data_IF_453766768465
#
_entry.id   IF_453766768465
#
_cell.length_a   1.000
_cell.length_b   1.000
_cell.length_c   1.000
_cell.angle_alpha   90.00
_cell.angle_beta   90.00
_cell.angle_gamma   90.00
#
_symmetry.space_group_name_H-M   'P 1'
#
loop_
_entity.id
_entity.type
_entity.pdbx_description
1 polymer ?
#
# COMPACT_ATOMS: atom_id res chain seq x y z
N UNK A 1 -21.13 -14.41 18.24
CA UNK A 1 -20.92 -14.86 17.04
C UNK A 1 -19.73 -14.10 16.34
N UNK A 2 -18.78 -14.83 16.28
CA UNK A 2 -17.90 -13.98 15.14
C UNK A 2 -17.88 -13.88 14.58
N UNK A 3 -18.26 -12.37 13.94
CA UNK A 3 -18.31 -11.72 12.45
C UNK A 3 -17.99 -12.13 11.60
N UNK A 4 -17.68 -13.14 10.83
CA UNK A 4 -17.03 -13.80 9.98
C UNK A 4 -16.44 -12.51 8.89
N UNK A 5 -15.03 -11.75 8.65
CA UNK A 5 -14.49 -11.28 8.05
C UNK A 5 -14.42 -11.78 6.54
N UNK A 6 -14.65 -10.22 5.49
CA UNK A 6 -14.54 -10.73 4.32
C UNK A 6 -13.13 -10.01 4.21
N UNK A 7 -12.54 -10.48 3.39
CA UNK A 7 -10.99 -9.60 2.13
C UNK A 7 -11.23 -10.35 0.78
N UNK A 8 -11.22 -9.37 -0.07
CA UNK A 8 -11.07 -9.55 -1.49
C UNK A 8 -10.37 -8.53 -2.21
N UNK A 9 -9.51 -7.70 -3.21
CA UNK A 9 -9.11 -7.38 -4.11
C UNK A 9 -10.32 -6.03 -4.38
N UNK A 10 -11.48 -6.40 -3.47
CA UNK A 10 -12.54 -5.39 -4.19
C UNK A 10 -13.36 -4.69 -3.09
N UNK A 11 -13.01 -5.86 -1.76
CA UNK A 11 -13.99 -5.08 -0.50
C UNK A 11 -13.23 -5.73 1.13
N UNK A 12 -13.10 -4.91 2.41
CA UNK A 12 -12.58 -5.52 3.30
C UNK A 12 -13.83 -5.81 4.37
N UNK A 13 -14.80 -6.40 5.14
CA UNK A 13 -15.70 -6.17 5.95
C UNK A 13 -15.32 -6.98 7.24
N UNK A 14 -16.18 -6.49 8.39
CA UNK A 14 -15.51 -7.28 9.40
C UNK A 14 -14.44 -6.78 10.10
N UNK A 15 -13.88 -7.62 11.21
CA UNK A 15 -12.89 -7.38 11.99
C UNK A 15 -11.93 -8.41 11.67
N UNK A 16 -10.67 -7.78 11.08
CA UNK A 16 -10.11 -9.14 10.40
C UNK A 16 -8.86 -9.95 11.59
N UNK A 17 -8.77 -10.43 11.18
CA UNK A 17 -8.25 -12.23 12.05
C UNK A 17 -6.94 -11.84 10.98
N UNK A 18 -6.04 -11.58 10.91
CA UNK A 18 -4.76 -11.59 10.59
C UNK A 18 -3.90 -13.05 10.69
N UNK A 19 -3.87 -14.06 11.51
CA UNK A 19 -3.41 -15.00 11.43
C UNK A 19 -4.36 -15.87 11.31
N UNK A 20 -5.69 -16.30 10.87
CA UNK A 20 -6.55 -16.63 10.10
C UNK A 20 -6.63 -16.08 8.52
N UNK A 21 -6.38 -14.65 8.12
CA UNK A 21 -5.78 -14.36 6.92
C UNK A 21 -4.74 -15.06 6.24
N UNK A 22 -3.69 -14.90 6.88
CA UNK A 22 -2.13 -15.29 6.14
C UNK A 22 -2.39 -16.72 6.08
N UNK A 23 -3.35 -17.10 7.10
CA UNK A 23 -3.48 -19.03 6.40
C UNK A 23 -4.03 -19.13 5.26
N UNK A 24 -5.45 -18.84 5.30
CA UNK A 24 -6.29 -18.62 4.09
C UNK A 24 -5.62 -18.38 2.66
N UNK A 25 -4.72 -17.25 2.60
CA UNK A 25 -3.75 -16.93 1.60
C UNK A 25 -2.71 -18.05 1.43
N UNK A 26 -2.19 -18.51 2.81
CA UNK A 26 -1.00 -19.57 2.39
C UNK A 26 0.48 -18.63 2.64
N UNK A 27 0.06 -17.25 3.03
CA UNK A 27 1.63 -16.45 3.23
C UNK A 27 2.30 -16.65 4.45
N UNK A 28 3.41 -16.72 3.96
CA UNK A 28 4.46 -17.09 5.64
C UNK A 28 4.26 -15.90 6.89
N UNK A 29 4.25 -15.71 8.14
CA UNK A 29 4.87 -15.05 8.84
C UNK A 29 5.78 -14.34 8.82
N UNK A 30 6.26 -12.77 8.85
CA UNK A 30 7.48 -12.23 9.19
C UNK A 30 8.28 -12.41 10.61
N UNK A 31 8.77 -12.94 10.11
CA UNK A 31 9.62 -14.17 11.21
C UNK A 31 11.18 -12.94 11.62
N UNK A 32 11.82 -13.02 13.17
CA UNK A 32 12.76 -12.41 13.13
C UNK A 32 13.93 -13.16 12.42
N UNK A 33 14.23 -13.89 11.45
CA UNK A 33 14.75 -14.32 10.94
C UNK A 33 14.87 -13.29 9.78
N UNK A 34 13.87 -13.28 8.70
CA UNK A 34 13.29 -12.00 7.77
C UNK A 34 14.15 -11.01 8.17
N UNK A 35 13.77 -10.65 9.58
CA UNK A 35 13.83 -9.20 10.19
C UNK A 35 15.37 -8.58 10.37
N UNK A 36 15.68 -10.06 10.85
CA UNK A 36 17.79 -9.86 10.90
C UNK A 36 18.57 -10.01 9.95
N UNK A 37 17.88 -10.48 8.77
CA UNK A 37 18.52 -10.58 7.30
C UNK A 37 18.17 -9.39 7.00
N UNK A 38 17.18 -8.60 6.71
CA UNK A 38 16.95 -7.19 6.14
C UNK A 38 18.01 -6.37 7.03
N UNK A 39 18.09 -5.99 8.24
CA UNK A 39 18.88 -5.56 9.08
C UNK A 39 20.51 -5.76 8.72
N UNK A 40 21.00 -6.75 8.37
CA UNK A 40 22.25 -6.73 7.99
C UNK A 40 22.36 -6.16 6.53
N UNK A 41 21.51 -6.39 5.83
CA UNK A 41 21.67 -5.68 4.63
C UNK A 41 21.24 -4.14 4.22
N UNK A 42 20.21 -3.58 5.32
CA UNK A 42 19.38 -2.67 5.05
C UNK A 42 20.63 -1.43 5.95
N UNK A 43 20.53 -1.91 7.34
CA UNK A 43 21.70 -1.48 8.57
C UNK A 43 20.66 -1.35 9.90
N UNK A 44 19.62 -1.48 9.51
CA UNK A 44 18.55 -0.79 9.86
C UNK A 44 16.94 -1.35 10.00
N UNK A 45 16.07 -1.78 10.55
CA UNK A 45 14.68 -1.74 10.57
C UNK A 45 13.82 -0.70 10.32
N UNK A 46 12.78 -0.57 9.68
CA UNK A 46 11.88 0.31 9.30
C UNK A 46 10.63 -0.05 10.33
N UNK A 47 10.11 1.24 11.35
CA UNK A 47 9.20 1.13 12.35
C UNK A 47 8.78 0.37 12.03
N UNK A 48 7.75 0.52 10.81
CA UNK A 48 6.33 -0.59 10.00
C UNK A 48 6.61 -1.79 10.45
N UNK A 49 8.01 -2.17 9.79
CA UNK A 49 8.16 -3.46 10.34
C UNK A 49 8.70 -4.04 11.69
N UNK A 50 9.38 -3.33 13.24
CA UNK A 50 9.50 -3.60 13.87
C UNK A 50 7.89 -3.80 14.68
N UNK A 51 6.94 -3.00 14.40
CA UNK A 51 5.61 -2.78 14.76
C UNK A 51 5.01 -3.74 14.45
N UNK A 52 5.28 -4.64 13.47
CA UNK A 52 4.63 -5.56 12.82
C UNK A 52 3.21 -5.31 11.83
N UNK A 53 3.31 -3.85 11.64
CA UNK A 53 2.56 -3.61 10.84
C UNK A 53 2.83 -4.18 9.82
N UNK A 54 3.92 -4.37 8.85
CA UNK A 54 4.29 -5.55 7.79
C UNK A 54 4.27 -6.82 8.51
N UNK A 55 3.28 -8.04 8.63
CA UNK A 55 3.64 -9.05 9.02
C UNK A 55 3.45 -10.28 8.43
N UNK A 56 3.63 -10.29 6.81
CA UNK A 56 3.69 -11.31 6.45
C UNK A 56 3.98 -11.14 5.15
N UNK A 57 4.83 -12.45 4.38
CA UNK A 57 5.25 -12.41 2.92
C UNK A 57 5.07 -13.31 2.13
N UNK A 58 5.88 -13.91 0.68
CA UNK A 58 6.04 -14.58 -0.14
C UNK A 58 7.16 -14.32 -0.45
N UNK A 59 8.41 -15.01 -0.20
CA UNK A 59 9.56 -15.10 -0.23
C UNK A 59 10.29 -13.99 -0.83
N UNK A 60 9.91 -12.91 0.58
CA UNK A 60 10.77 -11.99 0.86
C UNK A 60 12.19 -12.37 1.56
N UNK A 61 12.74 -13.47 2.10
CA UNK A 61 13.84 -13.80 2.74
C UNK A 61 14.73 -13.96 1.11
N UNK A 62 13.93 -14.89 0.29
CA UNK A 62 14.73 -14.67 -1.15
C UNK A 62 15.35 -14.25 -1.80
N UNK A 63 14.34 -12.55 -1.80
CA UNK A 63 14.98 -11.53 -2.09
C UNK A 63 15.89 -10.59 -1.99
N UNK A 64 16.30 -10.62 -0.13
CA UNK A 64 17.14 -10.50 0.68
C UNK A 64 18.34 -11.59 0.46
N UNK A 65 18.33 -12.45 0.32
CA UNK A 65 19.39 -13.40 -0.44
C UNK A 65 19.83 -13.60 -1.91
N UNK A 66 18.42 -12.58 -2.61
CA UNK A 66 19.25 -12.96 -4.20
C UNK A 66 20.11 -11.36 -4.04
N UNK A 67 19.69 -9.84 -3.50
CA UNK A 67 20.36 -8.92 -3.11
C UNK A 67 21.69 -9.24 -2.54
N UNK A 68 21.83 -10.23 -1.74
CA UNK A 68 23.41 -10.54 -1.16
C UNK A 68 24.03 -11.47 -1.86
N UNK A 69 23.57 -11.91 -2.90
CA UNK A 69 24.42 -12.48 -4.02
C UNK A 69 24.87 -11.40 -5.11
N UNK A 70 24.12 -10.06 -4.90
CA UNK A 70 25.09 -9.16 -5.97
C UNK A 70 24.11 -8.94 -7.14
N UNK A 71 23.05 -9.87 -7.59
CA UNK A 71 21.75 -10.14 -8.27
C UNK A 71 21.03 -8.83 -8.18
N UNK A 72 20.21 -8.69 -9.04
CA UNK A 72 19.45 -6.95 -9.45
C UNK A 72 18.01 -7.71 -9.34
N UNK A 73 17.39 -6.69 -8.59
CA UNK A 73 15.70 -6.75 -8.32
C UNK A 73 15.34 -5.45 -8.73
N UNK A 74 14.08 -5.60 -8.31
CA UNK A 74 13.03 -4.25 -8.52
C UNK A 74 11.94 -4.22 -7.38
N UNK A 75 11.50 -2.93 -6.97
CA UNK A 75 10.27 -2.69 -6.35
C UNK A 75 8.97 -2.35 -7.04
N UNK A 76 8.16 -2.96 -7.02
CA UNK A 76 6.55 -2.85 -7.62
C UNK A 76 5.63 -2.82 -6.34
N UNK A 77 4.84 -1.56 -7.15
CA UNK A 77 3.56 -1.54 -6.27
C UNK A 77 2.63 -0.48 -7.49
N UNK A 78 1.74 -0.76 -6.51
CA UNK A 78 0.20 0.19 -7.62
C UNK A 78 -0.55 1.08 -6.83
N UNK A 79 -1.15 1.57 -7.34
CA UNK A 79 -2.72 2.11 -7.03
C UNK A 79 -3.64 2.35 -8.61
N UNK A 80 -5.35 2.01 -8.08
CA UNK A 80 -6.22 2.57 -8.84
C UNK A 80 -6.63 4.11 -8.61
N UNK A 81 -6.53 4.84 -9.19
CA UNK A 81 -6.86 5.79 -8.82
C UNK A 81 -8.33 6.51 -9.22
N UNK A 82 -8.91 6.29 -8.54
CA UNK A 82 -10.50 6.76 -7.98
C UNK A 82 -10.70 7.83 -7.28
N UNK A 83 -9.55 8.61 -7.08
CA UNK A 83 -9.84 10.28 -6.80
C UNK A 83 -8.53 10.82 -5.60
N UNK A 84 -8.89 11.58 -4.94
CA UNK A 84 -7.13 11.98 -4.04
C UNK A 84 -6.40 10.92 -3.49
N UNK A 85 -5.40 10.81 -2.83
CA UNK A 85 -4.54 10.01 -2.03
C UNK A 85 -5.14 10.15 -0.63
N UNK A 86 -5.19 9.26 0.22
CA UNK A 86 -5.24 9.71 1.52
C UNK A 86 -3.71 9.03 2.24
N UNK A 87 -3.68 9.70 3.28
CA UNK A 87 -2.50 8.85 4.51
C UNK A 87 -2.16 7.24 4.45
N UNK A 88 -3.66 6.77 3.87
CA UNK A 88 -3.77 5.33 4.48
C UNK A 88 -2.46 4.68 2.93
N UNK A 89 -2.55 5.01 1.87
CA UNK A 89 -1.80 4.54 0.67
C UNK A 89 -0.99 4.74 0.96
N UNK A 90 -0.23 6.17 1.68
CA UNK A 90 0.82 6.68 1.90
C UNK A 90 1.85 5.71 2.66
N UNK A 91 1.22 4.68 3.40
CA UNK A 91 1.89 4.92 4.53
C UNK A 91 3.13 2.99 3.87
N UNK A 92 2.19 2.09 3.17
CA UNK A 92 3.30 1.21 2.07
C UNK A 92 3.88 2.01 1.19
N UNK A 93 3.47 3.27 0.71
CA UNK A 93 5.00 4.00 -0.20
C UNK A 93 6.03 4.61 0.76
N UNK A 94 5.77 5.06 1.97
CA UNK A 94 6.64 5.68 2.72
C UNK A 94 7.68 3.78 2.90
N UNK A 95 7.31 3.15 3.12
CA UNK A 95 7.92 1.83 3.42
C UNK A 95 8.88 1.48 2.42
N UNK A 96 7.83 1.64 1.23
CA UNK A 96 8.64 1.30 -0.39
C UNK A 96 10.23 2.44 -0.79
N UNK A 97 9.66 3.82 -0.51
CA UNK A 97 10.66 4.86 -0.17
C UNK A 97 11.89 4.36 0.67
N UNK A 98 11.67 3.93 1.47
CA UNK A 98 12.81 3.50 2.34
C UNK A 98 13.60 2.39 2.01
N UNK A 99 12.89 1.78 1.24
CA UNK A 99 13.66 0.51 0.80
C UNK A 99 14.53 0.88 -0.28
N UNK A 100 13.58 1.72 -1.09
CA UNK A 100 14.17 2.26 -2.15
C UNK A 100 16.08 3.19 -2.21
N UNK A 101 15.35 3.79 -0.71
CA UNK A 101 16.77 4.28 -0.05
C UNK A 101 18.29 3.95 -0.14
N UNK A 102 17.97 2.25 0.60
CA UNK A 102 18.51 1.26 1.48
C UNK A 102 19.21 0.54 0.44
N UNK A 103 18.42 0.01 -0.84
CA UNK A 103 19.02 -1.11 -1.46
C UNK A 103 19.50 0.13 -3.64
N UNK A 104 18.78 0.94 -3.27
CA UNK A 104 19.53 1.56 -4.51
C UNK A 104 18.47 1.13 -5.55
N UNK A 105 17.16 0.02 -5.56
CA UNK A 105 16.68 -0.93 -6.24
C UNK A 105 16.38 0.31 -7.56
N UNK A 106 15.83 0.03 -8.46
CA UNK A 106 14.42 0.21 -9.67
C UNK A 106 13.13 0.01 -8.33
N UNK A 107 11.82 1.21 -8.85
CA UNK A 107 10.61 1.19 -8.38
C UNK A 107 9.87 1.40 -9.70
N UNK A 108 8.90 0.31 -10.02
CA UNK A 108 7.80 0.61 -10.98
C UNK A 108 6.21 0.76 -10.02
N UNK A 109 5.89 1.97 -10.47
CA UNK A 109 5.04 1.88 -9.48
C UNK A 109 3.33 2.27 -10.94
N UNK A 110 2.87 1.59 -10.54
CA UNK A 110 1.31 1.20 -11.53
C UNK A 110 0.49 1.81 -10.67
N UNK A 111 -0.48 3.07 -12.08
CA UNK A 111 -2.19 3.57 -11.42
C UNK A 111 -2.53 2.67 -12.87
N UNK A 112 -3.45 2.46 -12.03
CA UNK A 112 -4.40 0.83 -12.79
C UNK A 112 -5.44 2.23 -13.48
N UNK A 113 -5.61 3.47 -14.06
CA UNK A 113 -6.69 3.48 -14.81
C UNK A 113 -7.79 3.25 -15.30
N UNK A 114 -7.32 2.14 -16.29
CA UNK A 114 -8.30 1.13 -16.86
C UNK A 114 -9.36 0.29 -15.69
N UNK A 115 -7.99 0.18 -15.21
CA UNK A 115 -9.06 -0.70 -13.51
C UNK A 115 -9.72 0.35 -13.19
N UNK A 116 -9.43 0.27 -12.79
CA UNK A 116 -10.74 1.78 -12.10
C UNK A 116 -12.50 2.42 -13.30
N UNK A 117 -11.90 2.33 -14.52
CA UNK A 117 -12.46 3.00 -15.61
C UNK A 117 -13.62 1.30 -15.63
N UNK A 118 -13.54 0.03 -15.60
CA UNK A 118 -13.47 -0.78 -15.65
C UNK A 118 -14.41 -1.31 -14.57
N UNK A 119 -14.32 -1.13 -13.55
CA UNK A 119 -15.00 -1.40 -11.92
C UNK A 119 -16.08 -0.52 -12.03
N UNK A 120 -15.84 0.79 -11.80
CA UNK A 120 -16.87 1.71 -11.27
C UNK A 120 -17.73 2.28 -12.94
N UNK A 121 -19.20 1.69 -13.41
CA UNK A 121 -20.03 2.22 -14.33
C UNK A 121 -20.07 3.76 -14.39
N UNK A 122 -19.89 4.77 -13.68
CA UNK A 122 -19.84 6.09 -13.21
C UNK A 122 -18.72 6.79 -13.95
N UNK A 123 -17.28 6.03 -13.65
CA UNK A 123 -16.20 6.61 -14.18
C UNK A 123 -16.23 6.38 -15.23
N UNK A 124 -15.68 8.01 -15.93
CA UNK A 124 -14.98 8.07 -17.07
C UNK A 124 -13.51 7.82 -17.12
N UNK A 125 -13.08 7.47 -18.78
CA UNK A 125 -11.81 7.06 -18.78
C UNK A 125 -10.51 8.25 -18.58
N UNK A 126 -11.26 9.25 -19.27
CA UNK A 126 -10.87 10.88 -18.80
C UNK A 126 -10.24 11.26 -17.06
N UNK A 127 -11.67 11.03 -16.51
CA UNK A 127 -11.53 11.43 -15.39
C UNK A 127 -10.51 10.43 -14.50
N UNK A 128 -10.52 8.90 -14.65
CA UNK A 128 -9.99 7.64 -14.19
C UNK A 128 -7.98 8.17 -14.31
N UNK A 129 -7.88 8.72 -15.63
CA UNK A 129 -6.41 8.75 -16.67
C UNK A 129 -6.14 10.41 -15.35
N UNK A 130 -7.02 11.13 -15.47
CA UNK A 130 -6.71 12.64 -14.68
C UNK A 130 -6.90 12.42 -13.23
N UNK A 131 -7.01 11.26 -12.78
CA UNK A 131 -6.24 10.91 -11.14
C UNK A 131 -5.28 10.19 -11.04
N UNK A 132 -4.86 9.22 -11.77
CA UNK A 132 -3.84 8.72 -12.23
C UNK A 132 -2.61 9.82 -12.58
N UNK A 133 -2.95 10.45 -13.23
CA UNK A 133 -1.47 11.80 -12.96
C UNK A 133 -1.69 12.74 -11.57
N UNK A 134 -3.07 13.19 -10.76
CA UNK A 134 -2.94 13.62 -10.11
C UNK A 134 -2.17 12.84 -8.57
N UNK A 135 -2.50 11.60 -9.03
CA UNK A 135 -1.46 10.95 -7.78
C UNK A 135 -0.44 10.34 -7.97
N UNK A 136 -0.04 10.49 -9.49
CA UNK A 136 1.68 10.24 -9.65
C UNK A 136 2.06 11.77 -8.65
N UNK A 137 1.44 12.93 -8.59
CA UNK A 137 2.40 13.96 -8.30
C UNK A 137 2.85 13.68 -6.48
N UNK A 138 1.80 12.24 -5.69
CA UNK A 138 1.71 12.25 -4.76
C UNK A 138 3.01 11.34 -4.55
N UNK A 139 3.31 10.51 -5.46
CA UNK A 139 4.35 9.32 -5.55
C UNK A 139 5.35 9.96 -5.71
N UNK A 140 5.54 10.79 -6.76
CA UNK A 140 7.48 11.96 -6.95
C UNK A 140 6.99 12.62 -5.68
N UNK A 141 6.41 13.21 -5.05
CA UNK A 141 6.64 14.41 -3.93
C UNK A 141 7.16 13.40 -2.23
N UNK A 142 6.85 12.21 -2.79
CA UNK A 142 8.15 10.92 -1.84
C UNK A 142 9.27 11.34 -1.91
N UNK A 143 9.95 11.93 -2.73
CA UNK A 143 11.41 12.46 -3.49
C UNK A 143 12.02 11.10 -4.04
N UNK A 144 11.43 10.05 -4.96
CA UNK A 144 12.08 9.31 -5.60
C UNK A 144 12.79 10.23 -7.23
N UNK A 145 13.94 9.48 -7.04
CA UNK A 145 14.60 9.85 -8.47
C UNK A 145 13.72 9.55 -10.05
N UNK A 146 13.82 10.26 -10.84
CA UNK A 146 13.41 9.99 -12.26
C UNK A 146 14.01 8.96 -13.03
N UNK A 147 15.52 8.77 -12.37
CA UNK A 147 16.47 7.64 -13.37
C UNK A 147 15.85 6.27 -13.06
N UNK A 148 15.35 6.23 -11.81
CA UNK A 148 14.54 4.81 -10.84
C UNK A 148 13.35 4.34 -10.73
N UNK A 149 12.69 5.68 -10.78
CA UNK A 149 11.03 5.49 -10.21
C UNK A 149 10.59 5.46 -11.87
N UNK A 150 10.12 4.12 -12.58
CA UNK A 150 9.23 4.31 -13.56
C UNK A 150 7.48 4.46 -13.23
N UNK A 151 6.45 5.66 -13.61
CA UNK A 151 5.81 5.38 -13.29
C UNK A 151 4.67 4.92 -14.71
N UNK A 152 4.24 4.01 -14.22
CA UNK A 152 3.07 3.45 -15.33
C UNK A 152 1.99 3.40 -15.36
N UNK A 153 1.47 4.37 -16.46
CA UNK A 153 -0.36 4.83 -15.90
C UNK A 153 -0.43 3.79 -17.33
N UNK A 154 -1.59 2.99 -17.08
CA UNK A 154 -1.80 1.70 -17.61
C UNK A 154 -1.96 2.36 -19.32
N UNK A 155 -3.09 2.99 -19.40
CA UNK A 155 -3.85 3.43 -20.77
C UNK A 155 -2.70 4.29 -21.82
N UNK A 156 -2.08 4.97 -21.16
CA UNK A 156 -0.64 5.76 -21.60
C UNK A 156 0.60 4.60 -21.68
N UNK A 157 0.94 3.76 -20.83
CA UNK A 157 2.53 3.51 -21.01
C UNK A 157 2.24 1.42 -20.99
N UNK A 158 0.95 1.43 -22.43
CA UNK A 158 0.53 0.12 -22.36
C UNK A 158 1.55 -0.46 -22.97
N UNK A 159 2.33 -0.24 -24.08
CA UNK A 159 3.02 -0.57 -25.26
C UNK A 159 4.16 -1.43 -24.54
N UNK A 160 4.45 -1.65 -23.57
CA UNK A 160 5.75 -2.84 -22.96
C UNK A 160 5.13 -3.40 -22.38
N UNK A 161 3.99 -3.29 -22.14
CA UNK A 161 3.57 -4.03 -20.94
C UNK A 161 1.92 -4.91 -21.95
N UNK A 162 1.36 -4.13 -22.81
CA UNK A 162 0.62 -5.26 -23.51
C UNK A 162 1.50 -6.73 -24.19
N UNK A 163 2.81 -6.68 -24.77
CA UNK A 163 2.99 -8.36 -24.91
C UNK A 163 3.21 -9.50 -24.27
N UNK A 164 3.59 -8.73 -22.48
CA UNK A 164 3.96 -9.32 -21.63
C UNK A 164 2.36 -9.72 -21.10
N UNK A 165 1.61 -8.79 -21.37
CA UNK A 165 -0.44 -9.08 -20.56
C UNK A 165 -0.79 -9.88 -21.58
N UNK A 166 -0.01 -9.97 -22.85
CA UNK A 166 -0.41 -11.08 -24.07
C UNK A 166 -0.35 -12.57 -23.55
N UNK A 167 1.13 -12.26 -23.15
CA UNK A 167 2.03 -14.11 -22.84
C UNK A 167 1.53 -14.71 -21.54
N UNK A 168 0.90 -13.88 -20.61
CA UNK A 168 -0.12 -14.06 -19.34
C UNK A 168 -1.30 -14.15 -19.85
N UNK A 169 -1.86 -13.94 -20.23
CA UNK A 169 -3.66 -13.91 -20.62
C UNK A 169 -3.93 -15.29 -21.40
N UNK A 170 -2.81 -15.81 -22.23
CA UNK A 170 -2.88 -17.47 -22.56
C UNK A 170 -2.85 -18.15 -21.94
N UNK A 171 -1.98 -17.59 -20.25
CA UNK A 171 -1.92 -18.78 -19.06
C UNK A 171 -3.02 -18.69 -18.36
N UNK A 172 -4.04 -17.56 -18.44
CA UNK A 172 -5.47 -17.70 -17.91
C UNK A 172 -6.21 -18.44 -18.30
N UNK A 173 -7.08 -19.04 -17.38
CA UNK A 173 -8.55 -19.30 -18.12
C UNK A 173 -9.16 -18.81 -17.43
N UNK A 174 -10.55 -18.52 -17.79
CA UNK A 174 -12.03 -17.74 -17.44
C UNK A 174 -11.91 -18.52 -16.01
N UNK A 175 -12.24 -19.83 -16.17
CA UNK A 175 -12.44 -20.49 -14.62
C UNK A 175 -11.80 -19.62 -13.35
N UNK A 176 -10.52 -19.72 -13.69
CA UNK A 176 -9.09 -19.45 -12.89
C UNK A 176 -9.59 -18.22 -12.45
N UNK A 177 -9.62 -17.04 -13.30
CA UNK A 177 -10.11 -15.87 -13.46
C UNK A 177 -11.19 -15.76 -12.24
N UNK A 178 -12.28 -16.11 -12.71
CA UNK A 178 -13.75 -15.88 -11.93
C UNK A 178 -13.24 -17.04 -10.48
N UNK A 179 -12.89 -17.79 -10.45
CA UNK A 179 -12.78 -18.36 -9.00
C UNK A 179 -11.42 -17.30 -8.42
N UNK A 180 -10.74 -16.78 -9.06
CA UNK A 180 -9.80 -16.04 -8.25
C UNK A 180 -9.95 -14.97 -7.64
N UNK A 181 -11.16 -14.09 -8.23
CA UNK A 181 -11.36 -12.43 -8.39
C UNK A 181 -12.84 -12.66 -8.09
N UNK A 182 -13.53 -13.50 -8.03
CA UNK A 182 -15.15 -13.80 -7.66
C UNK A 182 -16.08 -13.26 -8.78
N UNK A 183 -15.88 -13.57 -10.03
CA UNK A 183 -16.37 -12.79 -10.98
C UNK A 183 -17.25 -13.35 -11.40
N UNK A 184 -18.42 -12.83 -11.84
CA UNK A 184 -19.44 -13.49 -12.91
C UNK A 184 -19.55 -13.05 -14.27
N UNK A 185 -20.72 -14.10 -14.64
CA UNK A 185 -20.86 -14.37 -15.81
C UNK A 185 -21.44 -13.07 -16.48
N UNK A 186 -21.70 -12.05 -15.55
CA UNK A 186 -21.97 -10.38 -16.14
C UNK A 186 -20.80 -9.81 -15.84
N UNK A 187 -19.57 -9.65 -15.36
CA UNK A 187 -18.69 -9.31 -15.28
C UNK A 187 -17.87 -8.79 -16.76
N UNK A 188 -17.73 -7.60 -16.91
CA UNK A 188 -17.13 -7.21 -18.14
C UNK A 188 -15.98 -7.49 -18.72
N UNK A 189 -15.30 -7.62 -19.98
CA UNK A 189 -14.28 -8.47 -20.65
C UNK A 189 -12.87 -7.06 -20.01
N UNK A 190 -12.90 -6.15 -19.79
CA UNK A 190 -12.18 -5.23 -19.29
C UNK A 190 -11.54 -5.65 -18.01
N UNK A 191 -12.50 -5.96 -16.57
CA UNK A 191 -12.07 -6.47 -15.50
C UNK A 191 -11.50 -7.99 -15.86
N UNK A 192 -11.74 -8.95 -16.68
CA UNK A 192 -11.60 -10.32 -16.93
C UNK A 192 -10.31 -10.53 -17.78
N UNK A 193 -9.76 -9.12 -18.49
CA UNK A 193 -8.54 -8.87 -18.92
C UNK A 193 -7.76 -8.57 -18.01
N UNK A 194 -8.20 -7.34 -17.46
CA UNK A 194 -6.37 -6.55 -16.03
C UNK A 194 -5.81 -7.28 -15.45
N UNK A 195 -6.46 -8.59 -14.73
CA UNK A 195 -5.41 -9.21 -14.17
C UNK A 195 -3.89 -9.60 -14.93
N UNK A 196 -4.15 -9.64 -16.18
CA UNK A 196 -3.18 -10.24 -16.89
C UNK A 196 -2.16 -8.80 -17.27
N UNK A 197 -2.42 -7.29 -16.81
CA UNK A 197 -1.73 -6.41 -17.06
C UNK A 197 -1.25 -6.07 -15.27
N UNK A 198 -1.89 -6.41 -14.84
CA UNK A 198 -1.31 -5.86 -13.22
C UNK A 198 -0.38 -7.15 -13.32
N UNK A 199 -0.36 -8.29 -13.49
CA UNK A 199 0.72 -9.12 -13.75
C UNK A 199 2.28 -9.22 -14.51
N UNK A 200 1.80 -8.43 -15.90
CA UNK A 200 3.11 -7.79 -16.25
C UNK A 200 3.68 -7.09 -15.55
N UNK A 201 3.13 -6.03 -15.06
CA UNK A 201 4.13 -4.96 -14.49
C UNK A 201 5.33 -5.95 -13.17
N UNK A 202 4.90 -6.86 -12.94
CA UNK A 202 6.01 -8.13 -11.54
C UNK A 202 7.00 -8.34 -13.06
N UNK A 203 6.53 -8.69 -14.01
CA UNK A 203 7.49 -9.15 -15.28
C UNK A 203 8.39 -7.77 -15.65
N UNK A 204 8.00 -7.38 -15.82
CA UNK A 204 8.50 -5.77 -16.72
C UNK A 204 10.01 -5.88 -16.86
N UNK A 205 10.41 -5.69 -15.31
CA UNK A 205 11.91 -5.47 -15.37
C UNK A 205 12.77 -6.55 -15.96
N UNK A 206 12.09 -8.04 -15.85
CA UNK A 206 12.92 -9.11 -16.31
C UNK A 206 12.87 -8.96 -17.92
N UNK A 207 12.18 -7.94 -18.67
CA UNK A 207 11.89 -7.47 -19.98
C UNK A 207 12.96 -7.07 -20.60
N UNK A 208 12.96 -5.76 -19.20
CA UNK A 208 13.38 -4.57 -20.20
C UNK A 208 15.15 -4.85 -19.74
N UNK A 209 15.06 -5.55 -18.75
CA UNK A 209 16.86 -5.93 -18.59
C UNK A 209 17.56 -7.00 -19.55
N UNK A 210 16.53 -8.15 -19.89
CA UNK A 210 16.90 -8.71 -20.75
C UNK A 210 17.47 -10.33 -19.80
N UNK A 211 17.37 -9.88 -18.68
CA UNK A 211 18.07 -10.78 -17.51
C UNK A 211 17.01 -11.11 -16.10
N UNK A 212 17.08 -11.71 -15.69
CA UNK A 212 16.36 -12.25 -14.60
C UNK A 212 16.43 -11.42 -13.44
N UNK A 213 15.09 -10.34 -13.24
CA UNK A 213 14.89 -9.56 -12.27
C UNK A 213 13.62 -9.36 -11.26
N UNK A 214 13.97 -10.20 -10.58
CA UNK A 214 12.17 -10.18 -9.89
C UNK A 214 11.93 -9.27 -9.11
N UNK A 215 11.11 -8.56 -8.70
CA UNK A 215 10.25 -7.75 -7.77
C UNK A 215 10.03 -7.98 -6.40
N UNK A 216 9.92 -6.93 -5.63
CA UNK A 216 9.40 -6.98 -4.11
C UNK A 216 8.13 -6.47 -4.26
N UNK A 217 7.32 -6.65 -3.83
CA UNK A 217 5.79 -6.04 -3.83
C UNK A 217 5.28 -5.86 -2.47
N UNK A 218 5.53 -4.00 -2.09
CA UNK A 218 4.98 -4.15 -0.79
C UNK A 218 3.70 -3.53 -1.13
N UNK A 219 2.31 -4.41 -0.13
CA UNK A 219 1.28 -3.96 -0.42
C UNK A 219 0.36 -4.46 0.47
N UNK A 220 -1.13 -4.53 0.31
CA UNK A 220 -1.77 -5.07 1.56
C UNK A 220 -2.04 -6.14 0.91
N UNK A 221 -2.67 -7.38 1.79
CA UNK A 221 -2.41 -8.58 1.59
C UNK A 221 -4.18 -8.88 0.71
N UNK A 222 -5.29 -8.15 0.31
CA UNK A 222 -5.97 -8.14 -0.72
C UNK A 222 -5.65 -7.91 -2.09
N UNK A 223 -4.41 -7.87 -2.12
CA UNK A 223 -3.54 -7.88 -3.93
C UNK A 223 -3.01 -9.33 -3.59
N UNK A 224 -2.92 -10.39 -2.62
CA UNK A 224 -2.44 -11.71 -2.91
C UNK A 224 -2.90 -12.55 -4.61
N UNK A 225 -4.18 -12.07 -4.19
CA UNK A 225 -4.64 -13.19 -5.61
C UNK A 225 -4.12 -12.58 -6.90
N UNK A 226 -3.82 -11.55 -7.50
CA UNK A 226 -2.88 -11.42 -8.36
C UNK A 226 -1.60 -11.89 -8.72
N UNK A 227 -0.79 -11.73 -7.51
CA UNK A 227 0.89 -11.95 -7.19
C UNK A 227 0.41 -13.73 -7.18
N UNK A 228 -0.18 -14.42 -6.43
CA UNK A 228 -0.01 -15.47 -6.36
C UNK A 228 -0.41 -16.24 -7.82
N UNK A 229 -1.41 -15.77 -8.73
CA UNK A 229 -1.47 -15.95 -10.06
C UNK A 229 0.42 -15.92 -11.18
N UNK A 230 0.35 -15.00 -10.51
CA UNK A 230 1.94 -14.47 -11.38
C UNK A 230 2.65 -15.55 -10.93
N UNK A 231 2.93 -15.68 -9.90
CA UNK A 231 3.60 -16.95 -9.35
C UNK A 231 3.76 -18.40 -10.03
N UNK A 232 2.34 -18.52 -9.90
CA UNK A 232 1.77 -19.79 -10.35
C UNK A 232 2.43 -20.07 -12.05
N UNK A 233 2.07 -19.08 -12.52
CA UNK A 233 2.46 -18.72 -14.31
C UNK A 233 4.01 -18.55 -14.60
N UNK A 234 4.91 -17.99 -13.50
CA UNK A 234 5.90 -17.09 -13.70
C UNK A 234 6.86 -18.29 -14.40
N UNK A 235 7.29 -19.49 -13.90
CA UNK A 235 8.17 -20.09 -13.95
C UNK A 235 8.01 -21.14 -15.77
N UNK A 236 7.00 -20.89 -16.00
CA UNK A 236 6.06 -21.39 -17.05
C UNK A 236 6.30 -20.92 -18.60
N UNK A 237 6.27 -19.18 -18.20
CA UNK A 237 6.40 -17.92 -19.29
C UNK A 237 8.35 -17.48 -19.06
N UNK A 238 8.84 -18.49 -17.95
CA UNK A 238 10.89 -18.32 -17.75
C UNK A 238 10.87 -16.63 -16.63
N UNK A 239 9.73 -16.25 -16.51
CA UNK A 239 10.07 -15.24 -15.32
C UNK A 239 10.06 -16.28 -13.88
N UNK A 240 11.21 -14.72 -13.16
CA UNK A 240 11.64 -15.30 -11.86
C UNK A 240 9.65 -15.21 -10.75
N UNK A 241 9.67 -15.26 -9.75
CA UNK A 241 8.99 -15.58 -9.26
C UNK A 241 8.76 -14.16 -8.46
N UNK A 242 7.57 -13.53 -8.32
CA UNK A 242 7.27 -12.09 -7.45
C UNK A 242 7.44 -12.31 -6.34
N UNK A 243 7.98 -11.86 -5.28
CA UNK A 243 7.91 -11.54 -3.89
C UNK A 243 6.84 -10.57 -2.92
N UNK A 244 6.20 -10.81 -1.98
CA UNK A 244 5.41 -9.61 -1.73
C UNK A 244 5.63 -9.70 -0.37
N UNK A 245 5.69 -8.26 0.67
CA UNK A 245 5.45 -8.02 1.82
C UNK A 245 4.32 -7.39 2.17
N UNK A 246 3.62 -8.17 2.87
CA UNK A 246 1.84 -7.86 3.20
C UNK A 246 1.98 -6.78 4.56
N UNK A 247 1.14 -6.00 4.66
CA UNK A 247 0.94 -4.89 5.21
C UNK A 247 -0.64 -5.41 6.09
N UNK A 248 -0.96 -4.48 6.99
CA UNK A 248 -2.26 -4.62 7.73
C UNK A 248 -2.98 -4.11 7.31
N UNK A 249 -4.62 -3.87 7.22
CA UNK A 249 -5.40 -2.71 6.58
C UNK A 249 -5.03 -1.37 7.72
N UNK A 250 -5.00 0.12 7.38
CA UNK A 250 -5.14 1.17 8.15
C UNK A 250 -6.54 1.31 8.81
N UNK A 251 -7.04 1.22 10.03
CA UNK A 251 -7.94 1.85 10.47
C UNK A 251 -8.60 3.38 10.17
N UNK A 252 -9.68 3.07 9.93
CA UNK A 252 -10.25 4.67 9.21
C UNK A 252 -10.51 5.62 10.55
N UNK A 253 -10.23 6.79 10.82
CA UNK A 253 -10.55 7.62 11.89
C UNK A 253 -12.12 7.55 12.70
N UNK A 254 -12.78 7.00 11.68
CA UNK A 254 -14.63 6.54 12.30
C UNK A 254 -14.26 5.33 13.21
N UNK A 255 -13.11 4.43 12.99
CA UNK A 255 -13.51 3.57 13.78
C UNK A 255 -13.29 1.72 13.20
N UNK A 256 -13.94 2.12 11.72
CA UNK A 256 -13.76 0.84 10.71
C UNK A 256 -12.02 0.18 10.39
N UNK A 257 -12.25 -0.82 10.09
CA UNK A 257 -10.82 -1.96 9.84
C UNK A 257 -10.20 -1.73 8.66
N UNK A 258 -10.90 -0.34 7.67
CA UNK A 258 -10.24 0.06 6.39
C UNK A 258 -10.69 1.39 6.43
N UNK A 259 -9.99 2.39 6.04
CA UNK A 259 -10.48 3.52 5.14
C UNK A 259 -11.09 3.19 3.83
N UNK A 260 -12.40 3.99 3.61
CA UNK A 260 -13.61 3.87 2.54
C UNK A 260 -13.11 5.82 1.95
N UNK A 261 -12.78 5.21 0.72
CA UNK A 261 -13.17 6.53 -0.36
C UNK A 261 -14.94 7.32 -0.55
N UNK A 262 -15.69 6.34 -0.22
CA UNK A 262 -17.03 6.90 0.31
C UNK A 262 -17.39 7.50 1.37
N UNK A 263 -16.66 7.74 2.40
CA UNK A 263 -16.41 8.25 3.43
C UNK A 263 -15.56 9.42 3.52
N UNK A 264 -16.12 10.31 3.12
CA UNK A 264 -14.33 11.58 3.26
C UNK A 264 -14.07 12.27 4.94
N UNK A 265 -14.59 11.40 5.78
CA UNK A 265 -14.59 11.54 7.31
C UNK A 265 -13.72 10.50 7.47
N UNK A 266 -13.72 9.13 7.15
CA UNK A 266 -12.80 8.20 7.11
C UNK A 266 -11.35 8.14 7.31
N UNK A 267 -11.03 9.04 6.87
CA UNK A 267 -9.16 9.77 6.36
C UNK A 267 -8.86 10.70 5.92
N UNK A 268 -7.20 11.46 6.67
CA UNK A 268 -6.73 12.46 5.94
C UNK A 268 -6.76 12.14 4.47
N UNK A 269 -6.95 12.96 3.75
CA UNK A 269 -6.30 13.32 2.19
C UNK A 269 -5.28 14.19 2.15
N UNK A 270 -3.80 13.95 1.01
CA UNK A 270 -3.24 14.61 1.14
C UNK A 270 -3.05 15.63 0.24
N UNK A 271 -4.54 16.44 0.44
CA UNK A 271 -4.91 17.19 -0.17
C UNK A 271 -5.72 18.17 0.66
N UNK A 272 -6.07 17.51 1.92
CA UNK A 272 -6.60 18.47 3.09
C UNK A 272 -6.13 20.00 3.77
N UNK A 273 -6.43 20.84 3.94
CA UNK A 273 -6.06 21.90 4.46
C UNK A 273 -6.14 21.53 5.93
N UNK A 274 -5.11 22.60 6.47
CA UNK A 274 -5.03 22.15 8.46
C UNK A 274 -6.51 22.42 9.13
N UNK A 275 -7.59 23.23 8.63
CA UNK A 275 -8.44 22.97 9.39
C UNK A 275 -9.59 21.79 9.07
N UNK A 276 -9.15 21.25 8.10
CA UNK A 276 -10.46 20.26 7.94
C UNK A 276 -9.45 18.54 8.44
N UNK A 277 -7.78 18.71 8.77
CA UNK A 277 -7.31 17.69 8.74
C UNK A 277 -7.62 18.13 10.93
N UNK A 278 -7.21 19.13 11.30
CA UNK A 278 -7.83 19.45 12.96
C UNK A 278 -9.52 18.91 12.87
N UNK A 279 -10.09 19.52 12.07
CA UNK A 279 -11.49 18.73 12.55
C UNK A 279 -11.59 17.06 12.28
N UNK A 280 -11.10 16.59 11.62
CA UNK A 280 -10.88 14.98 10.95
C UNK A 280 -10.78 14.32 11.91
N UNK A 281 -9.33 14.76 12.85
CA UNK A 281 -8.70 14.46 13.98
C UNK A 281 -9.63 14.58 15.38
N UNK A 282 -10.08 15.54 15.65
CA UNK A 282 -10.97 16.21 16.51
C UNK A 282 -11.94 15.14 16.88
N UNK A 283 -12.75 14.79 15.48
CA UNK A 283 -13.87 13.51 15.55
C UNK A 283 -13.75 12.22 15.50
N UNK A 284 -12.16 11.77 15.29
CA UNK A 284 -11.90 10.71 15.11
C UNK A 284 -12.60 9.85 16.45
N UNK A 285 -12.87 8.77 16.49
CA UNK A 285 -12.87 7.46 17.54
C UNK A 285 -11.87 7.53 18.11
N UNK A 286 -12.13 7.20 19.27
CA UNK A 286 -11.18 6.29 20.35
C UNK A 286 -11.46 5.53 20.86
N UNK A 287 -10.72 5.08 21.56
CA UNK A 287 -10.65 3.78 22.62
C UNK A 287 -10.89 4.83 24.13
N UNK A 288 -11.01 5.70 24.09
CA UNK A 288 -11.31 6.54 25.44
C UNK A 288 -12.43 6.20 26.29
N UNK A 289 -12.75 6.61 27.34
CA UNK A 289 -13.76 6.63 28.22
C UNK A 289 -15.10 7.60 27.86
N UNK A 290 -16.45 7.62 28.27
CA UNK A 290 -17.10 8.77 28.16
C UNK A 290 -17.09 9.97 29.21
N UNK A 291 -15.98 10.36 29.98
CA UNK A 291 -15.75 11.26 30.57
C UNK A 291 -14.07 11.05 31.05
N UNK A 292 -13.58 12.44 31.19
CA UNK A 292 -12.15 12.28 31.36
C UNK A 292 -11.74 11.71 32.71
N UNK A 293 -12.82 11.96 34.13
CA UNK A 293 -12.92 11.62 35.25
C UNK A 293 -12.58 9.95 34.84
N UNK A 294 -13.77 9.28 34.62
CA UNK A 294 -13.30 7.72 34.15
C UNK A 294 -11.93 7.36 33.39
N UNK A 295 -11.15 8.49 32.16
CA UNK A 295 -10.46 8.06 31.86
C UNK A 295 -9.03 8.06 32.77
N UNK A 296 -9.12 8.94 33.37
CA UNK A 296 -8.50 8.87 34.27
C UNK A 296 -7.85 8.10 35.34
N UNK A 297 -9.07 7.33 36.02
CA UNK A 297 -9.28 6.25 36.98
C UNK A 297 -8.95 5.08 36.14
N UNK A 298 -9.91 4.91 34.99
CA UNK A 298 -9.85 3.19 34.49
C UNK A 298 -8.67 3.00 33.27
N UNK A 299 -8.04 4.17 32.74
CA UNK A 299 -7.32 4.50 31.48
C UNK A 299 -8.57 4.09 30.36
N UNK A 300 -8.14 4.78 28.81
CA UNK A 300 -8.09 3.84 27.74
C UNK A 300 -7.84 2.63 27.41
N UNK A 301 -8.23 2.30 26.19
CA UNK A 301 -8.09 1.10 25.07
C UNK A 301 -7.41 1.37 23.56
N UNK A 302 -6.15 1.56 23.38
CA UNK A 302 -5.32 2.03 22.59
C UNK A 302 -5.56 1.16 21.25
N UNK A 303 -5.61 -0.16 21.80
CA UNK A 303 -5.28 -1.41 20.82
C UNK A 303 -6.73 -1.37 19.67
N UNK A 304 -7.82 -0.47 20.09
CA UNK A 304 -8.93 -0.32 19.22
C UNK A 304 -8.93 1.95 18.69
N UNK A 305 -7.89 1.95 19.35
CA UNK A 305 -7.99 3.39 19.06
C UNK A 305 -7.33 3.68 17.22
N UNK A 306 -8.09 4.44 16.47
CA UNK A 306 -7.42 5.21 15.26
C UNK A 306 -6.54 5.78 15.62
N UNK A 307 -6.46 6.56 16.33
CA UNK A 307 -5.80 7.83 17.19
C UNK A 307 -4.27 7.21 17.72
N UNK A 308 -4.43 6.23 18.38
CA UNK A 308 -2.80 5.46 18.53
C UNK A 308 -2.49 5.06 17.65
N UNK A 309 -3.31 3.91 16.75
CA UNK A 309 -3.06 3.15 15.68
C UNK A 309 -1.63 4.33 14.68
N UNK A 310 -2.72 5.98 14.53
CA UNK A 310 -2.00 6.85 13.26
C UNK A 310 -0.50 7.10 14.21
N UNK A 311 -0.70 7.49 15.25
CA UNK A 311 1.14 7.20 16.34
C UNK A 311 1.92 6.39 15.94
N UNK A 312 1.50 4.83 15.85
CA UNK A 312 2.23 3.92 15.45
C UNK A 312 2.60 3.81 14.27
N UNK A 313 1.95 4.14 13.08
CA UNK A 313 2.71 4.92 11.64
C UNK A 313 3.31 5.66 11.34
N UNK A 314 2.90 7.11 12.01
CA UNK A 314 3.60 8.25 11.38
C UNK A 314 4.70 8.80 12.87
N UNK A 315 4.96 8.46 13.63
CA UNK A 315 5.99 8.65 14.54
C UNK A 315 6.97 7.75 14.38
N UNK A 316 8.12 7.99 14.17
CA UNK A 316 9.77 7.41 14.04
C UNK A 316 10.44 7.21 15.18
N UNK A 317 9.57 7.20 16.59
CA UNK A 317 10.24 7.21 17.45
C UNK A 317 9.59 6.13 18.69
N UNK A 318 9.82 4.93 18.40
CA UNK A 318 9.20 3.64 19.27
C UNK A 318 9.45 3.81 21.04
N UNK A 319 9.84 4.74 21.06
CA UNK A 319 9.69 5.11 22.76
C UNK A 319 8.70 5.87 22.82
N UNK A 320 8.32 7.19 22.25
CA UNK A 320 7.06 8.21 21.95
C UNK A 320 6.12 7.60 21.55
N UNK A 321 5.91 6.62 21.20
CA UNK A 321 5.16 5.76 20.77
C UNK A 321 4.97 4.79 21.88
N UNK A 322 5.30 3.90 22.68
CA UNK A 322 5.41 3.47 23.77
C UNK A 322 4.77 4.12 25.05
N UNK A 323 5.44 5.12 25.17
CA UNK A 323 4.69 6.40 25.79
C UNK A 323 3.70 6.57 26.24
N UNK A 324 3.14 6.73 24.88
CA UNK A 324 1.73 7.02 24.41
C UNK A 324 0.45 5.91 24.72
N UNK A 325 1.32 4.56 24.47
CA UNK A 325 0.06 3.50 24.87
C UNK A 325 0.05 3.16 26.27
N UNK A 326 0.77 3.69 27.18
CA UNK A 326 1.19 3.21 28.61
C UNK A 326 0.69 4.28 29.39
N UNK A 327 0.82 5.48 28.96
CA UNK A 327 -0.07 7.29 29.34
C UNK A 327 -1.46 6.54 28.90
N UNK A 328 -2.06 6.23 28.07
CA UNK A 328 -3.31 6.48 27.48
C UNK A 328 -4.15 5.42 28.72
N UNK A 329 -3.04 3.87 28.53
CA UNK A 329 -3.83 2.45 29.41
C UNK A 329 -3.76 3.16 31.08
N UNK A 330 -2.89 3.62 31.11
CA UNK A 330 -3.06 4.25 32.98
C UNK A 330 -3.80 5.04 33.29
N UNK A 331 -4.64 6.17 32.22
CA UNK A 331 -5.42 7.34 32.33
C UNK A 331 -4.48 8.43 32.50
N UNK A 332 -3.01 8.44 32.33
CA UNK A 332 -2.11 9.70 32.52
C UNK A 332 -2.46 10.83 31.30
N UNK A 333 -2.77 10.03 29.99
CA UNK A 333 -2.94 10.89 29.12
C UNK A 333 -4.81 10.68 28.22
N UNK A 334 -4.81 11.70 28.40
CA UNK A 334 -6.86 11.83 27.87
C UNK A 334 -6.52 12.31 26.11
N UNK A 335 -7.83 11.99 26.36
CA UNK A 335 -7.95 11.56 24.49
C UNK A 335 -7.60 12.96 23.48
N UNK A 336 -8.34 13.87 24.21
CA UNK A 336 -8.10 15.38 23.40
C UNK A 336 -6.28 15.71 23.76
N UNK A 337 -5.36 15.47 25.05
CA UNK A 337 -4.58 15.80 24.24
C UNK A 337 -3.65 14.95 23.02
N UNK A 338 -3.75 13.51 23.32
CA UNK A 338 -3.55 12.51 22.32
C UNK A 338 -3.62 13.19 20.80
N UNK A 339 -4.86 13.45 20.35
CA UNK A 339 -5.37 13.71 19.57
C UNK A 339 -4.59 15.39 18.89
N UNK A 340 -4.58 16.00 20.01
CA UNK A 340 -3.46 17.65 19.77
C UNK A 340 -2.16 17.07 19.21
N UNK A 341 -1.58 16.37 19.65
CA UNK A 341 -0.42 15.31 19.74
C UNK A 341 0.04 14.67 18.21
N UNK A 342 -0.94 13.70 17.89
CA UNK A 342 -1.12 13.23 16.41
C UNK A 342 -1.41 14.38 15.43
N UNK A 343 -2.33 15.42 15.67
CA UNK A 343 -2.77 16.45 14.76
C UNK A 343 -1.35 17.67 14.37
N UNK A 344 -0.82 17.66 15.34
CA UNK A 344 0.59 18.39 15.34
C UNK A 344 1.56 17.69 13.92
N UNK A 345 1.72 16.26 14.09
CA UNK A 345 2.14 15.12 13.48
C UNK A 345 1.91 15.33 11.81
N UNK A 346 0.67 15.18 11.77
CA UNK A 346 0.07 14.63 10.45
C UNK A 346 0.14 16.15 9.98
N UNK A 347 -0.30 17.12 10.22
CA UNK A 347 -0.38 18.63 10.00
C UNK A 347 1.19 18.89 9.45
N UNK A 348 1.85 18.77 9.84
CA UNK A 348 3.72 18.38 9.83
C UNK A 348 3.81 17.93 8.49
N UNK A 349 3.57 16.85 8.23
CA UNK A 349 3.60 15.96 7.24
C UNK A 349 2.54 15.73 5.65
N UNK A 350 1.93 16.27 5.97
CA UNK A 350 0.60 16.80 5.23
C UNK A 350 0.91 17.77 4.61
N UNK A 351 1.65 18.88 5.57
CA UNK A 351 2.31 20.23 4.24
C UNK A 351 3.21 20.27 3.71
N UNK A 352 4.62 19.49 4.58
CA UNK A 352 5.54 19.26 3.95
C UNK A 352 5.00 18.36 2.59
N UNK A 353 4.52 17.36 2.42
CA UNK A 353 4.03 16.81 1.03
C UNK A 353 3.20 17.60 0.38
N UNK A 354 2.49 18.08 0.48
CA UNK A 354 1.71 19.43 -0.34
C UNK A 354 3.15 19.91 -0.81
N UNK A 355 3.88 20.39 -0.52
CA UNK A 355 5.00 21.54 -1.14
C UNK A 355 5.83 20.91 -2.20
N UNK A 356 6.49 19.22 -1.68
CA UNK A 356 6.84 18.32 -2.46
C UNK A 356 6.01 18.19 -3.68
N UNK A 357 4.73 17.62 -3.72
CA UNK A 357 3.78 18.18 -4.65
C UNK A 357 3.59 18.72 -5.79
N UNK A 358 3.67 20.20 -5.03
CA UNK A 358 3.55 21.19 -5.59
C UNK A 358 4.84 21.52 -7.30
N UNK A 359 5.88 21.21 -6.67
CA UNK A 359 7.12 20.82 -7.08
C UNK A 359 7.12 20.13 -7.88
N UNK A 360 6.30 18.97 -8.18
CA UNK A 360 6.50 17.82 -8.53
C UNK A 360 5.72 17.87 -9.68
N UNK A 361 4.67 19.12 -9.80
CA UNK A 361 3.58 19.27 -11.01
C UNK A 361 3.53 19.32 -12.96
N UNK A 362 5.15 19.64 -12.36
CA UNK A 362 5.44 19.91 -14.23
C UNK A 362 6.70 18.86 -14.38
N UNK A 363 6.25 17.66 -13.84
CA UNK A 363 7.33 16.62 -13.88
C UNK A 363 7.26 15.21 -14.49
N UNK A 364 5.49 15.31 -13.71
CA UNK A 364 4.98 13.54 -14.20
C UNK A 364 5.66 12.96 -15.02
N UNK A 365 5.76 13.24 -16.60
CA UNK A 365 6.20 12.73 -17.63
C UNK A 365 7.54 12.68 -17.55
N UNK A 366 9.08 12.98 -16.91
CA UNK A 366 10.26 12.43 -16.64
C UNK A 366 10.26 11.07 -15.98
N UNK A 367 9.48 10.88 -15.15
CA UNK A 367 8.91 9.76 -14.51
C UNK A 367 8.53 8.53 -15.26
N UNK A 368 7.53 8.66 -16.47
CA UNK A 368 7.32 8.30 -16.91
C UNK A 368 7.81 6.76 -17.82
N UNK A 369 7.83 5.90 -17.67
CA UNK A 369 8.10 4.85 -18.28
C UNK A 369 7.68 4.69 -20.14
N UNK A 370 7.34 5.50 -20.45
CA UNK A 370 7.19 5.43 -22.03
C UNK A 370 7.98 6.42 -22.06
N UNK A 371 8.03 7.64 -21.54
CA UNK A 371 8.85 8.87 -21.82
C UNK A 371 10.60 7.80 -21.68
N UNK A 372 11.20 6.94 -21.08
CA UNK A 372 12.50 6.68 -21.08
C UNK A 372 13.04 5.69 -22.22
N UNK A 373 12.00 4.99 -22.62
CA UNK A 373 11.89 4.08 -23.76
C UNK A 373 11.93 4.30 -25.44
N UNK A 374 11.33 5.79 -25.02
CA UNK A 374 11.25 6.46 -26.58
C UNK A 374 13.15 7.17 -26.85
#
# INVERSE_FOLDING_TARGET
MDEEFVVTPWEVRGRVDYQKLMQQFGARPLTQAEVSLLEKYAGEVHPLIRRGFFYAHRDFDAILKWHGEGKPWALYTGRGPSGPVHIGHMVPWILLKWLFNKFGVEVYFQMTDDEKFYDDPEMRLEEATKWAYENALDVIALGFTPDKLHLIIDTKDIKPLYPIAAKVAKKLTWNTVKATFGFTDSTNIGLIFYPSLQIAVAFLPTELHGRPTPVLIPCAIDQDPYFRLARDIAESLGYPKPATLYSKFIMALTGESKMSASNPNSAIYTIDDEKTIRRKIANAYTGGRPTAEEQRRLGGNPDVCPVYHYHMLFDPDDASVEKIYHSCKSGALLCGECKQMLYEKIRKFVKQHQEAREKARDKVDAYRLSSKLS
#
